data_IF_952679912180
#
_entry.id   IF_952679912180
#
_cell.length_a   1.000
_cell.length_b   1.000
_cell.length_c   1.000
_cell.angle_alpha   90.00
_cell.angle_beta   90.00
_cell.angle_gamma   90.00
#
_symmetry.space_group_name_H-M   'P 1'
#
loop_
_entity.id
_entity.type
_entity.pdbx_description
1 polymer ?
#
# COMPACT_ATOMS: atom_id res chain seq x y z
N UNK A 1 59.43 -47.69 27.92
CA UNK A 1 59.26 -46.41 26.58
C UNK A 1 58.58 -46.82 25.38
N UNK A 2 56.85 -46.02 25.37
CA UNK A 2 56.21 -46.72 23.98
C UNK A 2 55.78 -44.93 23.93
N UNK A 3 55.75 -44.96 22.57
CA UNK A 3 55.30 -43.86 21.92
C UNK A 3 54.01 -43.66 21.52
N UNK A 4 53.06 -43.04 21.71
CA UNK A 4 51.79 -42.60 21.08
C UNK A 4 51.74 -41.13 20.64
N UNK A 5 50.99 -41.06 19.88
CA UNK A 5 50.96 -39.99 19.11
C UNK A 5 49.16 -39.04 19.45
N UNK A 6 49.39 -37.98 19.37
CA UNK A 6 48.26 -36.93 19.51
C UNK A 6 47.17 -37.10 18.82
N UNK A 7 46.39 -37.17 19.99
CA UNK A 7 44.64 -36.98 19.58
C UNK A 7 44.36 -35.66 18.61
N UNK A 8 44.55 -35.41 17.81
CA UNK A 8 43.52 -34.02 17.62
C UNK A 8 41.97 -34.26 17.56
N UNK A 9 41.84 -33.36 18.49
CA UNK A 9 39.99 -33.12 18.47
C UNK A 9 39.58 -32.16 17.73
N UNK A 10 38.97 -32.62 16.30
CA UNK A 10 37.86 -31.83 15.78
C UNK A 10 37.02 -31.08 16.77
N UNK A 11 37.18 -30.05 17.38
CA UNK A 11 35.65 -29.05 17.56
C UNK A 11 34.68 -28.41 16.15
N UNK A 12 33.85 -28.77 15.82
CA UNK A 12 33.09 -28.78 14.67
C UNK A 12 32.24 -27.65 15.64
N UNK A 13 32.79 -26.92 14.93
CA UNK A 13 31.98 -24.93 15.47
C UNK A 13 30.57 -25.42 14.87
N UNK A 14 29.87 -25.79 14.87
CA UNK A 14 28.01 -25.14 14.66
C UNK A 14 27.63 -23.64 15.08
N UNK A 15 28.22 -23.01 14.39
CA UNK A 15 27.85 -21.28 14.29
C UNK A 15 26.18 -21.35 14.48
N UNK A 16 25.89 -21.72 15.63
CA UNK A 16 24.11 -21.79 15.58
C UNK A 16 24.09 -20.19 15.61
N UNK A 17 23.33 -19.43 14.27
CA UNK A 17 23.00 -18.21 13.99
C UNK A 17 21.73 -18.00 14.78
N UNK A 18 21.78 -17.25 16.49
CA UNK A 18 20.85 -16.76 16.80
C UNK A 18 20.71 -15.37 16.30
N UNK A 19 19.55 -15.64 15.65
CA UNK A 19 18.55 -14.15 15.34
C UNK A 19 17.98 -14.11 16.83
N UNK A 20 18.64 -13.07 17.25
CA UNK A 20 17.75 -12.33 18.01
C UNK A 20 16.40 -11.48 18.08
N UNK A 21 15.45 -12.25 17.83
CA UNK A 21 14.20 -11.42 17.50
C UNK A 21 14.01 -9.97 18.48
N UNK A 22 14.02 -8.86 18.05
CA UNK A 22 14.16 -7.34 18.80
C UNK A 22 12.62 -7.88 18.60
N UNK A 23 11.20 -8.36 19.50
CA UNK A 23 9.87 -7.34 19.23
C UNK A 23 10.26 -6.23 19.74
N UNK A 24 10.34 -5.23 19.28
CA UNK A 24 9.78 -3.91 18.93
C UNK A 24 8.36 -3.94 19.13
N UNK A 25 6.88 -3.79 20.29
CA UNK A 25 5.90 -3.77 20.61
C UNK A 25 5.91 -2.34 20.03
N UNK A 26 5.60 -2.04 18.92
CA UNK A 26 5.16 -0.43 18.90
C UNK A 26 3.96 -0.39 18.31
N UNK A 27 2.20 -0.09 18.56
CA UNK A 27 1.22 0.21 17.66
C UNK A 27 1.15 -0.08 16.28
N UNK A 28 0.25 -0.87 15.27
CA UNK A 28 -0.08 -1.03 14.45
C UNK A 28 -0.12 0.75 13.62
N UNK A 29 1.28 1.45 13.50
CA UNK A 29 0.99 2.53 12.73
C UNK A 29 1.95 2.07 11.37
N UNK A 30 1.45 2.10 10.11
CA UNK A 30 1.48 2.95 9.12
C UNK A 30 3.27 2.23 8.33
N UNK A 31 3.65 0.84 7.82
CA UNK A 31 4.90 0.37 7.37
C UNK A 31 5.30 0.85 6.47
N UNK A 32 4.27 1.61 5.47
CA UNK A 32 4.53 2.00 3.90
C UNK A 32 5.19 3.40 4.53
N UNK A 33 4.80 4.36 5.61
CA UNK A 33 5.38 5.33 6.11
C UNK A 33 6.86 5.19 6.54
N UNK A 34 6.80 4.53 7.82
CA UNK A 34 7.59 4.11 8.72
C UNK A 34 8.61 3.42 7.92
N UNK A 35 8.38 2.33 6.86
CA UNK A 35 9.29 1.37 6.54
C UNK A 35 10.03 2.17 4.99
N UNK A 36 9.32 2.78 4.51
CA UNK A 36 9.53 3.59 3.12
C UNK A 36 10.10 5.17 3.01
N UNK A 37 9.64 5.79 3.87
CA UNK A 37 9.99 7.30 3.70
C UNK A 37 10.89 7.43 4.56
N UNK A 38 11.45 8.47 3.42
CA UNK A 38 13.22 8.88 3.68
C UNK A 38 12.77 10.55 3.74
N UNK A 39 12.06 11.72 3.54
CA UNK A 39 12.09 12.89 3.61
C UNK A 39 10.94 13.31 3.09
N UNK A 40 9.98 14.21 3.70
CA UNK A 40 8.83 14.89 3.54
C UNK A 40 9.43 16.16 2.28
N UNK A 41 9.11 15.99 1.61
CA UNK A 41 9.03 17.12 0.26
C UNK A 41 8.41 18.00 0.44
N UNK A 42 6.38 17.81 0.53
CA UNK A 42 5.44 18.98 0.54
C UNK A 42 5.09 18.42 1.85
N UNK A 43 4.92 19.92 2.53
CA UNK A 43 4.06 20.14 3.95
C UNK A 43 2.24 20.26 3.20
N UNK A 44 1.49 19.74 3.53
CA UNK A 44 0.34 19.95 3.54
C UNK A 44 -0.37 20.35 4.38
N UNK A 45 -0.16 20.27 5.57
CA UNK A 45 -0.84 20.90 6.87
C UNK A 45 -1.26 22.39 6.60
N UNK A 46 -1.93 22.35 7.79
CA UNK A 46 -2.38 24.35 7.92
C UNK A 46 -3.90 24.24 6.99
N UNK A 47 -3.60 25.58 6.44
CA UNK A 47 -5.29 25.99 6.21
C UNK A 47 -5.30 25.25 4.64
N UNK A 48 -6.79 24.87 4.00
CA UNK A 48 -7.56 24.45 2.94
C UNK A 48 -8.55 25.16 2.74
N UNK A 49 -8.69 25.21 1.13
CA UNK A 49 -10.12 26.29 0.57
C UNK A 49 -10.88 24.57 0.73
N UNK A 50 -12.56 25.08 1.30
CA UNK A 50 -13.55 24.20 1.64
C UNK A 50 -14.17 24.28 1.24
N UNK A 51 -15.51 23.71 0.87
CA UNK A 51 -17.21 22.83 0.58
C UNK A 51 -17.45 22.35 1.17
N UNK A 52 -18.92 22.41 1.53
CA UNK A 52 -20.00 21.37 1.44
C UNK A 52 -20.69 21.31 0.18
N UNK A 53 -20.82 20.18 0.00
CA UNK A 53 -21.62 19.56 -1.41
C UNK A 53 -21.28 18.47 -2.31
N UNK A 54 -21.38 18.34 -3.76
CA UNK A 54 -20.37 17.07 -4.21
C UNK A 54 -20.85 17.62 -5.56
N UNK A 55 -19.58 18.08 -6.38
CA UNK A 55 -19.43 18.54 -7.42
C UNK A 55 -18.51 18.18 -7.97
N UNK A 56 -17.99 17.64 -8.97
CA UNK A 56 -17.08 16.33 -9.86
C UNK A 56 -16.02 17.23 -10.37
N UNK A 57 -16.41 18.43 -10.96
CA UNK A 57 -15.73 19.75 -10.97
C UNK A 57 -14.44 20.24 -10.38
N UNK A 58 -15.12 19.86 -8.83
CA UNK A 58 -13.70 20.73 -7.80
C UNK A 58 -12.90 19.51 -8.25
N UNK A 59 -12.89 18.82 -8.50
CA UNK A 59 -11.73 17.46 -8.56
C UNK A 59 -10.71 18.69 -9.68
N UNK A 60 -10.95 19.34 -10.54
CA UNK A 60 -10.33 20.35 -11.96
C UNK A 60 -9.04 20.82 -11.26
N UNK A 61 -8.11 20.95 -12.15
CA UNK A 61 -6.75 21.79 -11.46
C UNK A 61 -7.36 23.44 -11.78
N UNK A 62 -8.01 23.47 -12.57
CA UNK A 62 -8.55 24.92 -13.18
C UNK A 62 -9.90 25.81 -12.63
N UNK A 63 -9.96 25.18 -11.58
CA UNK A 63 -11.37 25.48 -11.08
C UNK A 63 -11.43 26.70 -9.83
N UNK A 64 -12.07 27.97 -10.24
CA UNK A 64 -11.82 28.73 -9.27
C UNK A 64 -12.44 28.54 -8.25
N UNK A 65 -11.84 27.98 -7.00
CA UNK A 65 -12.29 27.91 -5.63
C UNK A 65 -11.84 29.32 -4.36
N UNK A 66 -11.79 30.28 -5.15
CA UNK A 66 -11.79 32.14 -4.00
C UNK A 66 -12.57 31.80 -3.10
N UNK A 67 -13.85 31.77 -3.69
CA UNK A 67 -15.41 31.52 -3.20
C UNK A 67 -15.51 30.37 -2.13
N UNK A 68 -14.86 29.45 -1.89
CA UNK A 68 -14.70 28.87 -0.75
C UNK A 68 -14.49 29.47 0.22
N UNK A 69 -14.83 29.03 1.49
CA UNK A 69 -14.71 28.73 2.72
C UNK A 69 -12.87 28.43 3.03
N UNK A 70 -12.40 28.77 4.33
CA UNK A 70 -10.95 27.48 4.83
C UNK A 70 -10.96 27.37 6.10
N UNK A 71 -10.67 26.13 6.21
CA UNK A 71 -10.77 25.17 7.14
C UNK A 71 -9.29 24.93 7.45
N UNK A 72 -8.86 24.61 9.04
CA UNK A 72 -7.38 24.28 9.05
C UNK A 72 -7.31 22.69 8.76
N UNK A 73 -6.32 21.76 8.60
CA UNK A 73 -5.94 20.20 8.52
C UNK A 73 -4.46 19.72 8.83
N UNK A 74 -4.77 18.72 9.59
CA UNK A 74 -5.14 17.86 10.37
C UNK A 74 -7.02 18.49 10.99
N UNK A 75 -8.13 18.55 10.86
CA UNK A 75 -8.94 18.54 12.05
C UNK A 75 -10.19 18.52 11.68
N UNK A 76 -10.94 18.13 12.72
CA UNK A 76 -12.35 17.94 12.32
C UNK A 76 -13.47 19.24 12.24
N UNK A 77 -13.98 18.96 10.89
CA UNK A 77 -14.36 20.04 10.07
C UNK A 77 -16.06 20.46 11.50
N UNK A 78 -16.35 19.78 12.22
CA UNK A 78 -17.13 20.29 13.20
C UNK A 78 -16.48 21.14 14.39
N UNK A 79 -15.05 21.32 14.47
CA UNK A 79 -14.42 22.16 14.83
C UNK A 79 -13.78 23.59 14.23
N UNK A 80 -14.36 22.78 13.06
CA UNK A 80 -14.04 24.42 11.96
C UNK A 80 -15.69 24.99 11.66
N UNK A 81 -16.64 24.89 12.26
CA UNK A 81 -17.66 25.60 12.41
C UNK A 81 -19.04 25.58 11.63
N UNK A 82 -18.55 23.58 11.31
CA UNK A 82 -19.73 22.64 10.37
C UNK A 82 -20.20 21.42 11.56
N UNK A 83 -21.02 22.33 12.31
CA UNK A 83 -21.47 21.28 13.76
C UNK A 83 -22.67 20.50 13.13
N UNK A 84 -22.64 19.22 13.76
CA UNK A 84 -24.02 17.86 13.08
C UNK A 84 -23.98 18.27 11.66
N UNK A 85 -23.03 18.46 10.52
CA UNK A 85 -23.01 18.18 9.38
C UNK A 85 -22.28 16.78 8.62
N UNK A 86 -23.39 16.12 7.99
CA UNK A 86 -23.33 15.28 7.18
C UNK A 86 -23.73 15.27 6.07
N UNK A 87 -22.66 14.12 5.19
CA UNK A 87 -22.51 14.70 3.89
C UNK A 87 -21.10 15.02 3.25
N UNK A 88 -21.54 15.07 2.23
CA UNK A 88 -20.35 16.11 1.21
C UNK A 88 -19.56 16.27 1.51
N UNK A 89 -18.09 16.80 1.95
CA UNK A 89 -17.68 17.78 1.60
C UNK A 89 -16.37 17.81 1.11
N UNK A 90 -15.57 18.83 0.70
CA UNK A 90 -14.22 19.15 -0.61
C UNK A 90 -13.39 19.63 0.08
N UNK A 91 -12.05 19.14 0.14
CA UNK A 91 -10.97 20.06 0.38
C UNK A 91 -9.90 20.36 -0.70
N UNK A 92 -9.72 21.65 -1.11
CA UNK A 92 -8.69 21.98 -1.95
C UNK A 92 -7.74 23.02 -1.37
N UNK A 93 -6.06 22.38 -2.40
CA UNK A 93 -4.98 22.87 -1.86
C UNK A 93 -4.51 23.03 -2.84
N UNK A 94 -3.26 23.99 -3.47
CA UNK A 94 -2.36 24.29 -4.14
C UNK A 94 -1.17 23.88 -3.30
N UNK A 95 0.03 23.47 -4.33
CA UNK A 95 1.42 22.95 -3.21
C UNK A 95 2.65 23.44 -4.34
N UNK A 96 3.72 23.48 -4.05
CA UNK A 96 4.67 23.69 -5.17
C UNK A 96 5.41 22.87 -5.26
N UNK A 97 5.60 21.66 -5.97
CA UNK A 97 6.69 20.48 -6.05
C UNK A 97 8.19 20.73 -6.63
N UNK A 98 8.91 20.31 -5.80
CA UNK A 98 10.35 20.72 -6.20
C UNK A 98 11.12 19.76 -7.43
N UNK A 99 11.66 20.81 -8.52
CA UNK A 99 11.87 20.01 -9.53
C UNK A 99 13.59 19.18 -9.40
N UNK A 100 13.41 19.26 -8.71
CA UNK A 100 14.69 18.27 -8.27
C UNK A 100 14.47 16.86 -7.65
N UNK A 101 13.20 16.58 -7.55
CA UNK A 101 12.55 15.21 -7.03
C UNK A 101 11.23 14.91 -7.77
N UNK A 102 11.36 15.61 -9.08
CA UNK A 102 10.64 15.33 -10.28
C UNK A 102 10.68 13.41 -10.40
N UNK A 103 12.34 12.63 -10.40
CA UNK A 103 12.42 11.75 -10.74
C UNK A 103 12.49 10.82 -9.74
N UNK A 104 12.17 11.35 -8.43
CA UNK A 104 11.73 10.45 -6.85
C UNK A 104 10.96 9.87 -7.18
N UNK A 105 10.53 8.62 -6.86
CA UNK A 105 8.87 7.91 -6.58
C UNK A 105 8.76 8.74 -5.25
N UNK A 106 7.92 9.12 -5.04
CA UNK A 106 6.78 9.71 -4.02
C UNK A 106 5.70 9.18 -3.52
N UNK A 107 5.35 9.53 -2.33
CA UNK A 107 3.38 9.09 -1.95
C UNK A 107 3.25 10.14 -1.24
N UNK A 108 1.73 10.43 -1.32
CA UNK A 108 0.95 11.19 -0.63
C UNK A 108 0.65 10.32 0.88
N UNK A 109 0.57 11.28 1.75
CA UNK A 109 0.18 10.59 2.91
C UNK A 109 -0.90 11.84 3.88
N UNK A 110 -1.61 10.95 4.34
CA UNK A 110 -3.33 12.08 4.57
C UNK A 110 -3.30 12.26 5.88
N UNK A 111 -3.17 10.81 6.50
CA UNK A 111 -3.50 10.31 7.93
C UNK A 111 -4.92 9.99 7.89
N UNK A 112 -5.55 10.04 8.90
CA UNK A 112 -7.09 9.40 8.57
C UNK A 112 -8.15 10.52 8.38
N UNK A 113 -8.92 9.99 7.77
CA UNK A 113 -9.90 10.80 6.47
C UNK A 113 -11.11 10.10 7.02
N UNK A 114 -11.75 10.90 7.76
CA UNK A 114 -13.40 10.67 8.12
C UNK A 114 -14.89 10.60 6.65
N UNK A 115 -15.43 10.03 5.96
CA UNK A 115 -15.33 8.12 6.47
C UNK A 115 -14.60 7.65 5.30
N UNK A 116 -15.06 7.91 4.28
CA UNK A 116 -14.64 7.76 2.93
C UNK A 116 -14.21 9.06 1.80
N UNK A 117 -13.16 8.60 1.44
CA UNK A 117 -12.80 9.62 0.42
C UNK A 117 -12.43 9.29 -1.06
N UNK A 118 -12.07 10.29 -1.77
CA UNK A 118 -11.66 10.05 -3.19
C UNK A 118 -10.19 11.03 -3.69
N UNK A 119 -9.06 10.77 -3.65
CA UNK A 119 -8.28 11.55 -3.61
C UNK A 119 -7.70 12.05 -5.15
N UNK A 120 -7.37 13.08 -5.71
CA UNK A 120 -7.24 13.91 -6.80
C UNK A 120 -6.27 14.80 -6.60
N UNK A 121 -4.99 14.20 -7.73
CA UNK A 121 -3.89 15.56 -8.29
C UNK A 121 -3.70 16.04 -9.20
N UNK A 122 -4.17 17.72 -9.77
CA UNK A 122 -4.47 18.05 -10.98
C UNK A 122 -5.58 17.20 -11.35
N UNK A 123 -6.64 17.34 -11.55
CA UNK A 123 -7.65 16.39 -11.59
C UNK A 123 -7.47 15.12 -11.96
N UNK A 124 -6.86 13.98 -11.66
CA UNK A 124 -5.91 13.15 -11.96
C UNK A 124 -6.10 12.12 -10.30
N UNK A 125 -7.14 10.80 -10.59
CA UNK A 125 -7.50 10.53 -9.44
C UNK A 125 -5.94 9.35 -8.92
N UNK A 126 -5.56 9.87 -7.91
CA UNK A 126 -4.69 8.68 -7.14
C UNK A 126 -4.90 7.50 -5.87
N UNK A 127 -5.92 7.60 -5.50
CA UNK A 127 -5.96 6.58 -4.50
C UNK A 127 -7.54 7.18 -4.12
N UNK A 128 -8.52 5.66 -3.25
CA UNK A 128 -9.85 6.36 -2.45
C UNK A 128 -9.56 5.46 -1.32
N UNK A 129 -10.51 6.07 -0.14
CA UNK A 129 -10.52 4.60 0.90
C UNK A 129 -11.98 4.78 1.46
N UNK A 130 -12.26 3.86 1.93
CA UNK A 130 -14.02 3.28 2.37
C UNK A 130 -14.57 3.16 0.77
N UNK A 131 -15.72 3.33 0.66
CA UNK A 131 -16.94 3.54 -0.38
C UNK A 131 -18.03 4.41 -0.36
N UNK A 132 -18.24 5.39 -1.32
CA UNK A 132 -19.25 6.41 -1.43
C UNK A 132 -20.41 5.82 -1.71
N UNK A 133 -21.62 6.66 -1.25
CA UNK A 133 -22.91 6.20 -1.28
C UNK A 133 -23.14 5.87 -2.78
N UNK A 134 -24.14 5.19 -3.38
CA UNK A 134 -25.23 4.84 -2.60
C UNK A 134 -24.57 3.42 -1.74
N UNK A 135 -23.27 2.21 -2.00
CA UNK A 135 -22.82 1.42 -1.41
C UNK A 135 -21.70 1.79 -0.20
N UNK A 136 -22.43 2.82 0.11
CA UNK A 136 -21.15 3.49 1.51
C UNK A 136 -20.87 2.52 2.42
N UNK A 137 -19.63 2.89 3.30
CA UNK A 137 -18.94 2.16 3.52
C UNK A 137 -17.42 2.87 4.39
N UNK A 138 -17.70 2.89 5.37
CA UNK A 138 -16.63 3.87 6.04
C UNK A 138 -14.90 3.37 6.60
N UNK A 139 -13.67 3.69 6.03
CA UNK A 139 -12.71 3.14 6.65
C UNK A 139 -11.69 4.48 7.54
N UNK A 140 -13.05 5.25 8.15
CA UNK A 140 -12.65 6.33 8.88
C UNK A 140 -11.20 6.36 10.08
N UNK A 141 -10.60 5.03 10.41
CA UNK A 141 -9.54 4.88 11.17
C UNK A 141 -8.56 4.54 10.19
N UNK A 142 -8.53 3.87 8.66
CA UNK A 142 -7.39 3.59 7.93
C UNK A 142 -6.28 4.93 8.04
N UNK A 143 -5.06 4.96 7.70
CA UNK A 143 -4.35 5.32 7.19
C UNK A 143 -4.21 5.48 5.90
N UNK A 144 -4.84 6.62 5.20
CA UNK A 144 -4.46 6.98 3.82
C UNK A 144 -3.03 7.38 3.40
N UNK A 145 -2.57 5.72 2.21
CA UNK A 145 -0.69 6.28 1.92
C UNK A 145 -1.48 5.94 0.28
N UNK A 146 -1.27 6.92 -0.70
CA UNK A 146 -1.13 6.25 -2.30
C UNK A 146 0.22 6.68 -2.72
N UNK A 147 0.95 5.80 -3.61
CA UNK A 147 1.97 6.21 -4.17
C UNK A 147 1.17 7.37 -5.12
N UNK A 148 1.98 7.94 -5.67
CA UNK A 148 1.73 9.05 -6.75
C UNK A 148 2.27 8.94 -7.95
N UNK A 149 1.57 8.83 -9.32
CA UNK A 149 1.63 7.77 -10.38
C UNK A 149 2.60 8.94 -11.37
N UNK A 150 3.73 8.16 -11.97
CA UNK A 150 4.52 9.85 -12.37
C UNK A 150 3.64 9.85 -14.07
N UNK A 151 4.66 11.49 -13.77
CA UNK A 151 3.21 12.11 -14.68
C UNK A 151 2.25 13.11 -13.95
N UNK A 152 1.79 12.90 -12.59
CA UNK A 152 1.01 13.59 -12.22
C UNK A 152 1.26 15.05 -12.03
N UNK A 153 2.36 14.95 -10.93
CA UNK A 153 2.99 16.12 -10.61
C UNK A 153 3.92 17.06 -11.70
N UNK A 154 3.74 18.51 -11.21
CA UNK A 154 4.17 19.35 -12.51
C UNK A 154 5.31 19.82 -11.60
N UNK A 155 6.95 19.54 -11.90
CA UNK A 155 7.70 20.16 -11.66
C UNK A 155 7.63 21.58 -11.82
N UNK A 156 8.15 22.21 -10.80
CA UNK A 156 8.38 23.73 -10.47
C UNK A 156 7.33 24.61 -10.99
N UNK A 157 5.92 24.19 -11.13
CA UNK A 157 4.87 24.71 -10.95
C UNK A 157 4.37 24.28 -10.29
N UNK A 158 2.85 25.22 -9.53
CA UNK A 158 1.55 25.00 -8.88
C UNK A 158 1.11 23.64 -9.31
N UNK A 159 0.55 23.05 -8.08
CA UNK A 159 0.02 21.50 -8.29
C UNK A 159 -1.81 21.56 -7.25
N UNK A 160 -1.90 21.21 -8.04
CA UNK A 160 -3.66 21.11 -6.67
C UNK A 160 -3.45 19.93 -6.72
N UNK A 161 -4.17 19.84 -4.95
CA UNK A 161 -4.65 18.04 -4.76
C UNK A 161 -6.05 19.08 -4.15
N UNK A 162 -7.27 17.79 -4.20
CA UNK A 162 -8.54 18.05 -4.57
C UNK A 162 -8.86 16.53 -3.87
N UNK A 163 -9.37 16.37 -2.66
CA UNK A 163 -9.49 15.59 -1.63
C UNK A 163 -11.70 15.21 -1.31
N UNK A 164 -11.95 14.94 -2.11
CA UNK A 164 -13.41 14.55 -1.77
C UNK A 164 -13.91 13.97 -0.89
N UNK A 165 -14.63 14.17 0.15
CA UNK A 165 -14.59 13.05 1.71
C UNK A 165 -16.44 13.12 1.88
N UNK A 166 -17.00 11.98 2.08
CA UNK A 166 -18.34 11.56 2.58
C UNK A 166 -17.96 10.92 3.95
N UNK A 167 -18.91 11.92 4.70
CA UNK A 167 -19.47 11.76 6.58
C UNK A 167 -20.30 10.87 6.36
N UNK A 168 -20.81 9.76 6.41
CA UNK A 168 -21.91 9.64 6.70
C UNK A 168 -22.77 9.25 8.41
N UNK A 169 -22.00 10.43 9.22
CA UNK A 169 -22.86 10.34 10.79
C UNK A 169 -21.57 10.13 11.51
N UNK A 170 -21.36 11.75 12.50
CA UNK A 170 -20.55 11.84 13.47
C UNK A 170 -19.53 13.05 13.41
N UNK A 171 -18.10 12.49 13.04
CA UNK A 171 -17.32 14.23 13.14
C UNK A 171 -16.43 13.28 11.49
N UNK A 172 -16.58 14.32 11.01
CA UNK A 172 -15.93 14.40 9.23
C UNK A 172 -14.87 15.07 9.47
N UNK A 173 -13.91 14.88 8.31
CA UNK A 173 -13.01 15.77 7.76
C UNK A 173 -11.85 14.88 7.72
N UNK A 174 -10.80 15.55 7.44
CA UNK A 174 -9.19 15.02 7.73
C UNK A 174 -8.85 15.27 8.97
N UNK A 175 -9.26 13.96 9.88
CA UNK A 175 -8.75 14.12 11.37
C UNK A 175 -7.92 14.45 11.92
N UNK A 176 -6.80 13.41 11.40
CA UNK A 176 -5.27 13.12 12.36
C UNK A 176 -4.14 12.56 11.40
N UNK A 177 -2.82 12.50 11.61
CA UNK A 177 -2.06 12.22 11.32
C UNK A 177 -1.08 13.11 10.20
N UNK A 178 -0.23 12.53 9.36
CA UNK A 178 0.85 13.65 8.72
C UNK A 178 -0.03 13.94 7.80
N UNK A 179 0.07 15.06 7.13
CA UNK A 179 -0.63 15.50 5.68
C UNK A 179 0.61 16.03 4.68
N UNK A 180 1.00 15.65 3.83
CA UNK A 180 2.30 15.81 3.13
C UNK A 180 2.40 14.76 2.10
N UNK A 181 3.84 15.33 1.00
CA UNK A 181 4.39 14.29 0.47
C UNK A 181 5.57 13.92 0.67
N UNK A 182 5.90 12.87 0.47
CA UNK A 182 6.88 12.10 0.84
C UNK A 182 7.95 11.37 -0.34
N UNK A 183 8.75 11.87 -0.10
CA UNK A 183 10.20 10.20 -0.89
C UNK A 183 10.00 9.24 -0.43
N UNK A 184 9.82 8.28 -1.30
CA UNK A 184 9.96 6.67 -0.67
C UNK A 184 11.42 6.27 -1.60
N UNK A 185 12.16 5.02 -0.83
CA UNK A 185 12.91 4.41 -1.13
C UNK A 185 12.98 3.50 -1.95
N UNK A 186 11.64 2.92 -2.16
CA UNK A 186 10.94 2.09 -3.76
C UNK A 186 11.76 1.90 -4.57
N UNK A 187 11.89 0.70 -5.01
CA UNK A 187 12.30 0.79 -6.59
C UNK A 187 11.19 1.43 -7.42
N UNK A 188 11.90 1.73 -8.31
CA UNK A 188 10.49 2.03 -9.44
C UNK A 188 9.35 0.98 -9.78
N UNK A 189 8.49 1.27 -9.80
CA UNK A 189 7.32 0.34 -10.07
C UNK A 189 7.77 0.05 -11.64
N UNK A 190 7.85 -1.05 -12.49
CA UNK A 190 7.75 -1.69 -13.77
C UNK A 190 5.99 -1.45 -14.14
N UNK A 191 5.25 -2.00 -13.04
CA UNK A 191 3.73 -1.88 -13.08
C UNK A 191 3.20 -1.63 -11.53
N UNK A 192 2.48 -0.24 -11.25
CA UNK A 192 1.73 -0.24 -10.13
C UNK A 192 0.45 -1.01 -10.36
N UNK A 193 0.62 -2.17 -9.27
CA UNK A 193 -1.30 -2.23 -8.66
C UNK A 193 -1.78 -2.36 -7.96
N UNK A 194 -1.53 -1.03 -7.63
CA UNK A 194 -2.30 -0.21 -6.53
C UNK A 194 -3.65 0.03 -7.17
N UNK A 195 -4.63 0.53 -6.12
CA UNK A 195 -5.57 1.00 -6.70
C UNK A 195 -7.15 -0.49 -7.09
N UNK A 196 -7.53 -0.18 -7.92
CA UNK A 196 -8.79 -1.12 -8.33
C UNK A 196 -8.51 -2.72 -8.76
N UNK A 197 -9.28 -3.70 -8.16
CA UNK A 197 -8.96 -4.87 -8.45
C UNK A 197 -10.03 -5.63 -8.75
N UNK A 198 -10.50 -6.54 -9.25
CA UNK A 198 -11.88 -7.14 -9.70
C UNK A 198 -11.73 -8.15 -8.13
N UNK A 199 -12.71 -8.93 -7.70
CA UNK A 199 -12.82 -9.52 -6.19
C UNK A 199 -14.35 -10.48 -6.14
N UNK A 200 -13.81 -10.89 -5.15
CA UNK A 200 -14.88 -12.28 -5.50
C UNK A 200 -14.77 -12.97 -4.12
N UNK A 201 -15.90 -12.80 -3.09
CA UNK A 201 -15.48 -13.82 -1.62
C UNK A 201 -16.12 -15.52 -2.52
N UNK A 202 -15.36 -16.15 -1.64
CA UNK A 202 -15.47 -17.98 -1.90
C UNK A 202 -14.49 -18.23 -2.36
N UNK A 203 -14.43 -19.59 -2.65
CA UNK A 203 -12.96 -20.33 -2.96
C UNK A 203 -13.41 -21.41 -4.49
N UNK A 204 -13.03 -20.94 -5.57
CA UNK A 204 -12.94 -21.21 -6.92
C UNK A 204 -11.22 -21.44 -7.64
N UNK A 205 -11.05 -22.16 -8.28
CA UNK A 205 -9.94 -22.37 -8.87
C UNK A 205 -9.30 -21.92 -10.01
N UNK A 206 -11.13 -22.07 -10.61
CA UNK A 206 -11.11 -21.99 -11.90
C UNK A 206 -10.85 -20.23 -11.91
N UNK A 207 -11.46 -19.52 -11.35
CA UNK A 207 -10.49 -17.77 -11.01
C UNK A 207 -9.68 -17.40 -11.32
N UNK A 208 -8.66 -18.92 -11.24
CA UNK A 208 -7.07 -18.44 -12.04
C UNK A 208 -6.81 -18.22 -13.44
N UNK A 209 -7.68 -18.95 -13.87
CA UNK A 209 -7.88 -19.33 -15.16
C UNK A 209 -8.12 -17.45 -16.17
N UNK A 210 -6.84 -17.06 -17.22
CA UNK A 210 -7.70 -15.82 -17.94
C UNK A 210 -8.61 -15.93 -18.33
N UNK A 211 -9.05 -16.60 -18.80
CA UNK A 211 -10.87 -17.19 -19.38
C UNK A 211 -12.01 -17.36 -18.48
N UNK A 212 -11.65 -16.95 -17.11
CA UNK A 212 -12.72 -17.24 -16.30
C UNK A 212 -13.97 -16.38 -16.46
N UNK A 213 -15.00 -16.67 -16.09
CA UNK A 213 -15.95 -15.76 -15.75
C UNK A 213 -16.29 -14.85 -14.83
N UNK A 214 -15.74 -13.13 -15.42
CA UNK A 214 -15.45 -12.57 -14.02
C UNK A 214 -17.02 -11.48 -13.50
N UNK A 215 -18.06 -12.46 -14.35
CA UNK A 215 -19.44 -11.45 -14.17
C UNK A 215 -19.84 -11.12 -12.91
N UNK A 216 -19.73 -11.92 -12.29
CA UNK A 216 -20.01 -11.61 -10.69
C UNK A 216 -19.04 -11.51 -9.88
N UNK A 217 -18.17 -10.78 -10.17
CA UNK A 217 -16.99 -10.53 -9.77
C UNK A 217 -17.41 -8.59 -8.99
N UNK A 218 -17.37 -8.19 -8.20
CA UNK A 218 -17.03 -6.84 -7.76
C UNK A 218 -15.88 -6.05 -7.75
N UNK A 219 -16.03 -4.88 -7.19
CA UNK A 219 -14.18 -4.09 -7.50
C UNK A 219 -14.08 -3.69 -6.08
N UNK A 220 -12.99 -4.26 -5.81
CA UNK A 220 -12.20 -3.31 -4.24
C UNK A 220 -10.86 -3.10 -4.66
N UNK A 221 -10.63 -1.86 -3.40
CA UNK A 221 -9.60 -1.56 -3.34
C UNK A 221 -8.59 -2.30 -2.99
N UNK A 222 -6.85 -2.08 -3.40
CA UNK A 222 -5.90 -2.91 -3.18
C UNK A 222 -4.96 -1.68 -3.06
N UNK A 223 -4.43 -1.08 -1.84
CA UNK A 223 -4.21 -2.09 -0.13
C UNK A 223 -5.78 -1.90 -0.14
N UNK A 224 -6.24 -2.63 1.15
CA UNK A 224 -7.78 -2.08 1.92
C UNK A 224 -7.76 -3.22 2.72
N UNK A 225 -8.92 -3.32 3.64
CA UNK A 225 -9.40 -4.25 4.35
C UNK A 225 -10.68 -4.30 3.68
N UNK A 226 -10.92 -5.79 3.85
CA UNK A 226 -12.46 -6.69 3.09
C UNK A 226 -13.61 -5.18 3.71
N UNK A 227 -13.47 -5.39 5.34
CA UNK A 227 -14.45 -5.15 5.95
C UNK A 227 -15.17 -3.86 6.05
N UNK A 228 -13.85 -3.02 5.78
CA UNK A 228 -14.00 -1.29 5.50
C UNK A 228 -14.47 -0.93 3.64
N UNK A 229 -14.52 -2.34 3.35
CA UNK A 229 -15.06 -1.92 1.74
C UNK A 229 -16.24 -2.77 1.12
N UNK A 230 -16.93 -2.94 2.40
CA UNK A 230 -18.46 -3.84 1.60
C UNK A 230 -18.62 -5.08 2.53
N UNK A 231 -18.03 -5.87 3.05
CA UNK A 231 -17.92 -7.31 3.21
C UNK A 231 -17.47 -7.64 4.64
N UNK A 232 -18.53 -6.94 5.37
CA UNK A 232 -18.56 -7.32 6.76
C UNK A 232 -18.27 -8.48 7.08
N UNK A 233 -17.13 -8.93 8.46
CA UNK A 233 -17.41 -10.07 8.86
C UNK A 233 -17.12 -11.04 8.00
N UNK A 234 -16.21 -10.89 6.62
CA UNK A 234 -15.76 -11.80 5.57
C UNK A 234 -14.61 -12.31 6.38
N UNK A 235 -15.13 -13.76 6.75
CA UNK A 235 -13.66 -14.75 7.00
C UNK A 235 -13.94 -15.63 6.79
N UNK A 236 -12.72 -16.52 5.33
CA UNK A 236 -12.69 -17.15 5.05
C UNK A 236 -11.72 -17.15 3.79
N UNK A 237 -12.20 -18.07 2.57
CA UNK A 237 -11.60 -17.08 0.94
C UNK A 237 -12.28 -16.33 0.49
N UNK A 238 -11.27 -15.48 -0.28
CA UNK A 238 -11.19 -14.33 -1.21
C UNK A 238 -10.50 -14.32 -2.26
N UNK A 239 -10.89 -14.10 -3.52
CA UNK A 239 -10.37 -13.95 -5.09
C UNK A 239 -9.83 -12.17 -5.04
N UNK A 240 -8.53 -12.22 -5.86
CA UNK A 240 -8.21 -10.79 -6.44
C UNK A 240 -8.31 -11.10 -8.04
N UNK A 241 -8.86 -10.52 -8.73
CA UNK A 241 -7.86 -10.28 -10.14
C UNK A 241 -7.29 -9.27 -10.96
N UNK A 242 -6.44 -8.77 -11.38
CA UNK A 242 -6.24 -7.72 -12.24
C UNK A 242 -5.32 -8.20 -13.79
N UNK A 243 -6.24 -7.49 -14.59
CA UNK A 243 -5.32 -7.30 -16.00
C UNK A 243 -4.31 -6.62 -15.74
N UNK A 244 -3.19 -6.97 -16.61
CA UNK A 244 -2.36 -5.72 -16.74
C UNK A 244 -1.28 -5.96 -18.23
N UNK A 245 -1.02 -4.98 -18.74
CA UNK A 245 -0.01 -4.82 -19.88
C UNK A 245 1.46 -4.17 -19.60
N UNK A 246 2.48 -5.35 -19.97
CA UNK A 246 4.08 -4.69 -19.28
C UNK A 246 4.39 -4.11 -20.79
N UNK A 247 5.18 -2.73 -20.97
CA UNK A 247 6.10 -2.84 -22.23
C UNK A 247 7.36 -3.02 -21.91
N UNK A 248 8.80 -3.37 -23.22
CA UNK A 248 9.99 -3.21 -23.21
C UNK A 248 10.37 -3.77 -21.79
N UNK A 249 10.20 -5.28 -21.36
CA UNK A 249 10.96 -5.79 -20.70
C UNK A 249 11.87 -6.87 -21.68
N UNK A 250 13.09 -6.98 -21.48
CA UNK A 250 13.48 -7.91 -21.99
C UNK A 250 13.72 -9.18 -21.06
N UNK A 251 12.83 -9.94 -21.91
CA UNK A 251 12.53 -11.88 -21.05
C UNK A 251 13.34 -11.95 -20.79
N UNK A 252 15.00 -11.86 -20.79
CA UNK A 252 16.11 -12.46 -19.96
C UNK A 252 16.32 -11.73 -18.12
N UNK A 253 15.54 -12.49 -17.69
CA UNK A 253 16.04 -12.10 -15.82
C UNK A 253 14.85 -12.76 -15.02
N UNK A 254 15.12 -12.22 -14.04
CA UNK A 254 13.42 -12.21 -12.77
C UNK A 254 13.39 -10.87 -12.54
N UNK A 255 11.87 -11.10 -12.04
CA UNK A 255 11.07 -9.79 -11.72
C UNK A 255 10.33 -10.16 -9.76
N UNK A 256 10.40 -8.95 -9.41
CA UNK A 256 9.90 -9.09 -8.12
C UNK A 256 8.34 -8.86 -8.21
N UNK A 257 7.48 -9.33 -7.88
CA UNK A 257 6.06 -9.02 -7.68
C UNK A 257 6.03 -8.71 -6.03
N UNK A 258 5.57 -7.40 -5.99
CA UNK A 258 5.20 -6.99 -4.23
C UNK A 258 3.60 -6.92 -4.33
N UNK A 259 3.42 -7.57 -3.33
CA UNK A 259 2.33 -7.53 -2.94
C UNK A 259 1.72 -7.09 -1.38
N UNK A 260 2.44 -6.13 -0.82
CA UNK A 260 2.76 -5.65 0.36
C UNK A 260 2.58 -6.69 1.60
N UNK A 261 1.62 -6.19 2.33
CA UNK A 261 0.55 -7.38 3.29
C UNK A 261 -0.59 -7.58 3.25
N UNK A 262 -0.64 -9.29 2.96
CA UNK A 262 -1.64 -9.71 3.07
C UNK A 262 -1.86 -10.59 4.70
N UNK A 263 -3.15 -10.18 4.88
CA UNK A 263 -3.58 -10.98 6.39
C UNK A 263 -3.92 -12.71 5.65
N UNK A 264 -3.44 -13.03 7.09
CA UNK A 264 -2.85 -14.22 6.99
C UNK A 264 -2.20 -15.27 5.36
N UNK A 265 -3.14 -15.62 4.74
CA UNK A 265 -2.64 -16.55 3.79
C UNK A 265 -2.30 -15.97 2.54
N UNK A 266 -1.71 -16.37 1.34
CA UNK A 266 -1.95 -16.18 -0.17
C UNK A 266 -1.35 -17.51 -1.10
N UNK A 267 -2.14 -17.41 -2.20
CA UNK A 267 -1.39 -18.43 -3.61
C UNK A 267 -1.73 -17.09 -4.58
N UNK A 268 -0.48 -17.31 -5.51
CA UNK A 268 -0.71 -16.48 -6.61
C UNK A 268 -0.83 -16.91 -7.93
N UNK A 269 -1.26 -16.48 -9.33
CA UNK A 269 -1.54 -17.18 -10.11
C UNK A 269 -1.17 -16.06 -11.50
N UNK A 270 -0.40 -16.59 -12.10
CA UNK A 270 0.12 -15.80 -12.89
C UNK A 270 -0.44 -16.74 -14.57
N UNK A 271 -1.45 -15.76 -15.47
CA UNK A 271 -1.52 -16.49 -16.32
C UNK A 271 -2.64 -17.94 -16.06
N UNK A 272 -2.96 -18.28 -15.30
CA UNK A 272 -3.57 -19.74 -14.51
C UNK A 272 -2.54 -20.16 -14.19
N UNK A 273 -1.38 -20.13 -14.16
CA UNK A 273 -0.17 -20.95 -13.80
C UNK A 273 0.45 -20.51 -11.85
N UNK A 274 0.13 -20.95 -10.94
CA UNK A 274 0.88 -20.93 -9.72
C UNK A 274 2.09 -20.46 -9.60
N UNK A 275 2.86 -19.21 -9.11
CA UNK A 275 3.77 -18.94 -9.07
C UNK A 275 4.46 -18.91 -7.57
N UNK A 276 3.29 -18.76 -6.64
CA UNK A 276 3.93 -18.38 -5.47
C UNK A 276 2.75 -18.27 -4.55
N UNK A 277 2.93 -18.45 -3.05
CA UNK A 277 2.43 -18.65 -1.67
C UNK A 277 2.57 -18.04 -0.84
N UNK A 278 2.37 -17.76 0.26
CA UNK A 278 2.55 -18.20 1.98
C UNK A 278 1.65 -19.08 2.54
N UNK A 279 2.07 -19.81 2.89
CA UNK A 279 1.64 -21.17 4.30
C UNK A 279 0.59 -22.19 3.47
N UNK A 280 -0.67 -22.82 4.01
CA UNK A 280 -0.94 -24.41 2.97
C UNK A 280 -2.83 -23.59 3.46
N UNK A 281 -3.24 -22.98 1.90
CA UNK A 281 -4.01 -22.93 1.42
C UNK A 281 -5.34 -24.37 1.50
N UNK A 282 -4.76 -25.28 1.43
CA UNK A 282 -5.32 -26.58 1.24
C UNK A 282 -6.85 -26.61 2.55
N UNK A 283 -5.24 -26.95 3.80
CA UNK A 283 -5.75 -26.94 5.10
C UNK A 283 -5.33 -25.31 6.05
N UNK A 284 -5.77 -24.02 5.82
CA UNK A 284 -4.97 -22.90 6.35
C UNK A 284 -5.58 -23.26 7.90
N UNK A 285 -6.02 -23.89 8.45
CA UNK A 285 -6.14 -23.90 9.96
C UNK A 285 -4.81 -24.56 10.09
N UNK A 286 -4.24 -25.10 9.74
CA UNK A 286 -2.93 -25.78 10.11
C UNK A 286 -1.70 -24.58 10.38
N UNK A 287 -1.76 -23.18 9.70
CA UNK A 287 -1.03 -22.03 10.31
C UNK A 287 -1.21 -21.23 10.80
N UNK A 288 -2.59 -21.85 11.60
CA UNK A 288 -2.91 -20.87 12.79
C UNK A 288 -1.43 -20.07 13.89
N UNK A 289 -1.57 -19.33 13.56
CA UNK A 289 -0.80 -18.67 15.10
C UNK A 289 0.70 -18.30 14.55
N UNK A 290 1.15 -18.62 13.13
CA UNK A 290 1.87 -17.80 12.10
C UNK A 290 1.27 -16.70 11.92
N UNK A 291 2.60 -15.37 12.26
CA UNK A 291 2.17 -14.13 11.68
C UNK A 291 2.32 -13.55 10.60
N UNK A 292 1.37 -14.01 9.35
CA UNK A 292 1.48 -14.13 8.36
C UNK A 292 1.35 -12.75 7.63
N UNK A 293 -0.06 -12.49 8.86
CA UNK A 293 -0.37 -10.98 8.47
C UNK A 293 0.52 -9.73 8.13
N UNK A 294 1.52 -9.71 9.10
CA UNK A 294 2.51 -9.07 9.45
C UNK A 294 3.58 -9.16 8.17
N UNK A 295 3.69 -10.13 7.47
CA UNK A 295 4.97 -10.21 6.59
C UNK A 295 4.45 -9.35 4.67
N UNK A 296 5.50 -8.78 4.96
CA UNK A 296 5.94 -8.13 3.47
C UNK A 296 5.97 -8.63 2.34
N UNK A 297 4.71 -9.03 1.36
CA UNK A 297 5.22 -9.97 0.21
C UNK A 297 6.10 -9.84 -0.84
N UNK A 298 6.95 -10.54 -1.49
CA UNK A 298 7.72 -10.23 -2.36
C UNK A 298 8.07 -11.60 -2.86
N UNK A 299 7.20 -11.96 -4.24
CA UNK A 299 8.05 -13.09 -5.11
C UNK A 299 8.75 -12.69 -5.71
N UNK A 300 9.41 -13.70 -6.38
CA UNK A 300 10.63 -13.60 -7.59
C UNK A 300 9.88 -14.67 -8.53
N UNK A 301 9.93 -14.35 -9.54
CA UNK A 301 9.55 -15.50 -11.23
C UNK A 301 9.83 -15.05 -12.14
N UNK A 302 10.53 -15.95 -13.22
CA UNK A 302 11.48 -15.40 -14.83
C UNK A 302 10.19 -14.40 -15.45
N UNK A 303 11.16 -13.36 -15.76
CA UNK A 303 10.26 -12.49 -17.09
C UNK A 303 9.90 -13.17 -17.86
N UNK A 304 10.41 -14.40 -18.30
CA UNK A 304 10.09 -14.88 -19.65
C UNK A 304 8.22 -15.90 -19.20
N UNK A 305 7.78 -15.38 -18.05
CA UNK A 305 6.40 -16.24 -17.82
C UNK A 305 5.69 -14.89 -17.76
N UNK A 306 5.90 -13.59 -18.47
CA UNK A 306 4.85 -12.37 -18.45
C UNK A 306 4.94 -12.43 -20.19
N UNK A 307 3.47 -11.87 -20.42
CA UNK A 307 3.26 -11.90 -22.27
C UNK A 307 3.01 -10.13 -21.89
N UNK A 308 2.36 -10.09 -23.34
CA UNK A 308 1.76 -8.52 -23.75
C UNK A 308 0.86 -8.00 -23.01
N UNK A 309 0.02 -8.88 -22.66
CA UNK A 309 -1.03 -9.35 -22.20
C UNK A 309 -1.48 -10.10 -20.96
N UNK A 310 -1.88 -9.75 -19.22
CA UNK A 310 -1.52 -10.67 -18.53
C UNK A 310 -2.31 -10.57 -17.41
N UNK A 311 -2.82 -11.98 -16.86
CA UNK A 311 -3.82 -11.72 -15.80
C UNK A 311 -3.16 -12.30 -14.53
N UNK A 312 -3.01 -11.96 -13.49
CA UNK A 312 -2.67 -12.03 -11.83
C UNK A 312 -4.14 -11.92 -11.68
N UNK A 313 -3.88 -13.23 -10.40
CA UNK A 313 -5.03 -13.37 -9.42
C UNK A 313 -4.34 -14.22 -8.38
N UNK A 314 -4.86 -13.62 -7.24
CA UNK A 314 -4.09 -13.49 -5.69
C UNK A 314 -5.61 -13.86 -5.21
N UNK A 315 -5.23 -15.60 -4.69
CA UNK A 315 -6.47 -16.66 -4.10
C UNK A 315 -6.03 -16.29 -2.42
N UNK A 316 -6.48 -15.24 -1.61
CA UNK A 316 -6.35 -14.99 -0.09
C UNK A 316 -6.99 -15.81 0.58
N UNK A 317 -7.03 -16.40 2.26
CA UNK A 317 -7.83 -16.85 2.99
C UNK A 317 -7.07 -16.03 4.54
N UNK A 318 -8.27 -15.35 5.36
CA UNK A 318 -8.22 -14.86 6.05
C UNK A 318 -9.07 -15.73 7.12
N UNK A 319 -8.37 -15.86 8.34
CA UNK A 319 -9.22 -16.46 9.57
C UNK A 319 -10.41 -16.11 10.30
N UNK A 320 -10.20 -14.35 10.79
CA UNK A 320 -10.46 -13.84 11.52
C UNK A 320 -10.24 -12.08 11.48
N UNK A 321 -11.12 -11.56 11.93
CA UNK A 321 -11.00 -9.90 12.21
C UNK A 321 -11.24 -9.10 10.88
N UNK A 322 -10.27 -8.77 10.04
CA UNK A 322 -9.95 -7.81 9.17
C UNK A 322 -9.29 -8.33 7.83
N UNK A 323 -9.33 -8.78 7.13
CA UNK A 323 -9.06 -9.41 6.12
C UNK A 323 -8.20 -8.75 4.76
N UNK A 324 -7.60 -9.38 3.73
CA UNK A 324 -7.52 -8.90 2.32
C UNK A 324 -5.85 -8.09 2.18
N UNK A 325 -5.69 -7.88 1.15
CA UNK A 325 -4.01 -6.93 0.79
C UNK A 325 -4.54 -5.19 1.61
N UNK A 326 -4.47 -5.65 2.70
CA UNK A 326 -4.46 -4.20 3.52
C UNK A 326 -3.40 -3.45 3.58
N UNK A 327 -1.97 -3.41 3.10
CA UNK A 327 -1.03 -2.65 2.86
C UNK A 327 0.00 -2.94 2.11
N UNK A 328 0.31 -1.91 1.23
CA UNK A 328 1.09 -2.30 -0.19
C UNK A 328 2.74 -1.87 0.38
N UNK A 329 3.95 -1.73 -0.62
CA UNK A 329 3.38 -1.58 -1.93
C UNK A 329 2.92 -2.89 -2.57
N UNK A 330 2.09 -2.45 -4.22
CA UNK A 330 1.88 -3.22 -4.62
C UNK A 330 2.07 -3.32 -6.38
N UNK A 331 2.85 -4.09 -7.10
CA UNK A 331 3.15 -4.12 -8.11
C UNK A 331 4.42 -4.66 -8.48
N UNK A 332 4.89 -4.50 -9.77
CA UNK A 332 5.99 -5.71 -10.23
C UNK A 332 7.59 -4.64 -10.46
N UNK A 333 8.52 -5.02 -9.51
CA UNK A 333 9.78 -4.19 -9.66
C UNK A 333 10.69 -4.76 -10.27
N UNK A 334 12.29 -4.78 -11.05
CA UNK A 334 13.20 -5.74 -11.70
C UNK A 334 13.43 -6.23 -10.36
N UNK A 335 14.34 -7.41 -10.93
CA UNK A 335 15.02 -8.33 -9.42
C UNK A 335 16.19 -7.36 -9.10
N UNK A 336 17.20 -6.62 -10.43
CA UNK A 336 18.21 -5.87 -9.76
C UNK A 336 18.00 -4.51 -9.06
N UNK A 337 16.66 -4.04 -9.30
CA UNK A 337 16.46 -2.91 -8.44
C UNK A 337 15.91 -3.28 -7.21
N UNK A 338 15.10 -4.24 -7.20
CA UNK A 338 15.11 -4.47 -5.79
C UNK A 338 16.05 -5.06 -4.68
N UNK A 339 16.84 -5.86 -5.70
CA UNK A 339 18.13 -6.41 -4.58
C UNK A 339 19.07 -5.13 -3.89
N UNK A 340 19.38 -4.05 -5.55
CA UNK A 340 20.01 -2.54 -4.82
C UNK A 340 19.27 -2.34 -3.37
N UNK A 341 17.81 -1.87 -3.35
CA UNK A 341 16.73 -1.34 -2.82
C UNK A 341 17.11 -2.22 -1.06
N UNK A 342 17.38 -3.49 -1.70
CA UNK A 342 17.18 -4.10 -0.15
C UNK A 342 19.41 -3.98 0.94
N UNK A 343 20.22 -4.20 -0.13
CA UNK A 343 21.85 -3.57 -0.13
C UNK A 343 21.70 -2.69 0.70
N UNK A 344 21.48 -1.22 -0.11
CA UNK A 344 21.60 0.12 0.71
C UNK A 344 21.05 0.19 1.96
N UNK A 345 19.86 -0.67 2.06
CA UNK A 345 19.39 -0.48 3.61
C UNK A 345 20.01 -0.56 4.46
N UNK A 346 20.60 -2.14 4.08
CA UNK A 346 21.12 -3.26 4.79
C UNK A 346 22.33 -2.87 5.13
N UNK A 347 23.19 -1.74 4.52
CA UNK A 347 24.51 -0.85 4.49
C UNK A 347 24.18 0.70 5.64
N UNK A 348 23.03 1.18 5.53
CA UNK A 348 22.87 1.99 5.68
C UNK A 348 22.08 1.94 7.66
N UNK A 349 21.77 0.36 7.84
CA UNK A 349 21.47 0.05 9.06
C UNK A 349 22.68 -0.31 9.45
N UNK A 350 23.85 -0.70 8.56
CA UNK A 350 25.26 -1.43 9.49
C UNK A 350 25.76 0.32 9.93
N UNK A 351 26.14 1.15 9.71
CA UNK A 351 26.42 2.67 9.34
C UNK A 351 25.41 3.04 10.89
N UNK A 352 24.54 3.08 11.04
CA UNK A 352 23.86 3.59 12.09
C UNK A 352 24.10 2.69 13.24
N UNK A 353 24.24 1.49 13.14
CA UNK A 353 24.18 0.53 14.24
C UNK A 353 26.29 1.07 14.62
N UNK A 354 27.08 0.64 13.47
CA UNK A 354 28.16 1.32 14.26
C UNK A 354 28.45 2.81 14.74
N UNK A 355 27.47 3.88 14.19
CA UNK A 355 27.24 5.47 14.64
C UNK A 355 27.20 5.27 16.04
N UNK A 356 26.09 4.32 16.33
CA UNK A 356 25.54 4.53 17.81
C UNK A 356 26.77 3.70 18.90
N UNK A 357 27.26 2.80 18.35
CA UNK A 357 28.48 2.44 19.28
C UNK A 357 29.61 3.34 19.11
N UNK A 358 29.72 4.04 18.43
CA UNK A 358 30.90 5.20 18.83
C UNK A 358 30.70 6.40 20.04
N UNK A 359 29.44 6.19 20.83
CA UNK A 359 28.75 7.37 21.26
C UNK A 359 28.56 7.03 22.47
N UNK A 360 28.32 5.30 22.38
CA UNK A 360 28.09 4.51 23.83
C UNK A 360 29.50 4.27 24.30
#
# INVERSE_FOLDING_TARGET
>A
MKTKPLFSALISGCLLAIVTNITVAHAADNVLFDTYSSDRIVNLRGTWRFSIGDDPRWSEPEFDDKKWTKVDAPNEWEDEGYRDYDGFAWYRKTFSFPSSKLNTQSFISLGRIDDAEEVFINGIPIGRGGQMPPEYNTAWDEPRNYLIPPKVLQAGMNNTIAIRVYDGGGVGGLRKGPLGIYETELPALLVDFSGEWLFQPGDNLEWADPEADTSEFVTIQAPGAWEHQGFPDLDGYAWYRKEFSIQNLTAEGNVVLLLGKIDDLDEVYLNGEKIAGTGDLENPEIDRGVHYYAQIRGYYFPAAKLLDHNTIAIRVWDGRQDGGIYEGPLGLVSQEAYIEFWEERRENRSLLKDFKRLFD
#
